data_IF_975938532100
#
_entry.id   IF_975938532100
#
_cell.length_a   1.000
_cell.length_b   1.000
_cell.length_c   1.000
_cell.angle_alpha   90.00
_cell.angle_beta   90.00
_cell.angle_gamma   90.00
#
_symmetry.space_group_name_H-M   'P 1'
#
loop_
_entity.id
_entity.type
_entity.pdbx_description
1 polymer ?
#
# COMPACT_ATOMS: atom_id res chain seq x y z
N UNK A 1 28.07 40.78 -23.92
CA UNK A 1 27.63 40.49 -22.57
C UNK A 1 26.76 39.09 -22.36
N UNK A 2 25.91 39.00 -23.13
CA UNK A 2 25.33 37.66 -22.82
C UNK A 2 25.79 36.28 -23.13
N UNK A 3 26.86 36.23 -23.66
CA UNK A 3 27.47 34.95 -23.71
C UNK A 3 28.36 34.46 -22.64
N UNK A 4 29.05 35.38 -21.92
CA UNK A 4 29.45 34.89 -20.87
C UNK A 4 28.88 34.63 -19.53
N UNK A 5 27.64 35.40 -19.75
CA UNK A 5 26.62 35.11 -18.63
C UNK A 5 25.68 33.84 -18.70
N UNK A 6 25.89 33.09 -19.67
CA UNK A 6 25.47 31.69 -20.21
C UNK A 6 26.33 31.09 -20.02
N UNK A 7 27.38 31.20 -19.79
CA UNK A 7 28.37 30.04 -19.34
C UNK A 7 28.49 29.86 -18.22
N UNK A 8 28.68 31.15 -17.19
CA UNK A 8 28.37 31.10 -15.91
C UNK A 8 27.21 30.27 -15.42
N UNK A 9 26.18 30.73 -15.95
CA UNK A 9 24.98 29.73 -15.51
C UNK A 9 25.11 28.68 -15.72
N UNK A 10 25.06 27.97 -16.86
CA UNK A 10 26.02 26.65 -17.16
C UNK A 10 27.14 26.01 -16.37
N UNK A 11 28.03 26.88 -16.17
CA UNK A 11 29.03 26.23 -15.03
C UNK A 11 28.28 25.99 -13.16
N UNK A 12 27.83 27.32 -13.09
CA UNK A 12 26.27 26.80 -11.68
C UNK A 12 25.64 25.80 -11.50
N UNK A 13 24.79 25.46 -13.04
CA UNK A 13 23.92 24.46 -12.96
C UNK A 13 24.82 22.98 -13.01
N UNK A 14 25.67 23.41 -13.73
CA UNK A 14 27.05 21.69 -13.52
C UNK A 14 27.57 21.95 -12.10
N UNK A 15 27.78 22.51 -11.57
CA UNK A 15 28.52 22.36 -10.31
C UNK A 15 27.17 22.11 -9.04
N UNK A 16 25.91 22.48 -9.07
CA UNK A 16 24.76 22.42 -8.55
C UNK A 16 24.19 20.89 -8.75
N UNK A 17 24.60 20.09 -10.04
CA UNK A 17 24.06 18.79 -10.57
C UNK A 17 25.05 17.99 -9.60
N UNK A 18 26.19 18.00 -9.77
CA UNK A 18 27.53 17.54 -8.91
C UNK A 18 27.70 17.49 -6.99
N UNK A 19 27.33 18.67 -6.78
CA UNK A 19 27.07 19.06 -5.39
C UNK A 19 25.67 18.02 -4.99
N UNK A 20 24.34 17.91 -5.83
CA UNK A 20 22.97 17.34 -5.44
C UNK A 20 23.53 15.57 -5.46
N UNK A 21 24.22 15.62 -6.24
CA UNK A 21 24.76 13.69 -6.58
C UNK A 21 25.55 12.99 -5.42
N UNK A 22 26.42 13.52 -5.35
CA UNK A 22 27.26 14.12 -3.36
C UNK A 22 26.40 13.84 -2.41
N UNK A 23 25.60 15.10 -2.27
CA UNK A 23 24.85 15.13 -1.05
C UNK A 23 24.15 13.71 -1.34
N UNK A 24 23.00 13.52 -2.53
CA UNK A 24 22.38 12.75 -2.20
C UNK A 24 23.13 11.15 -1.49
N UNK A 25 24.37 10.68 -2.05
CA UNK A 25 24.68 9.55 -2.26
C UNK A 25 24.88 10.01 -0.54
N UNK A 26 25.97 10.39 0.20
CA UNK A 26 25.57 11.13 1.70
C UNK A 26 25.09 10.44 1.97
N UNK A 27 23.84 11.53 1.91
CA UNK A 27 22.78 10.74 2.71
C UNK A 27 22.15 9.61 3.37
N UNK A 28 22.21 9.00 1.95
CA UNK A 28 22.16 7.35 1.86
C UNK A 28 22.73 6.13 2.80
N UNK A 29 23.93 7.02 2.84
CA UNK A 29 24.67 6.36 4.44
C UNK A 29 24.34 6.35 5.37
N UNK A 30 23.57 7.78 5.90
CA UNK A 30 23.21 7.94 7.23
C UNK A 30 21.91 8.66 7.35
N UNK A 31 20.66 7.66 6.78
CA UNK A 31 19.61 8.92 6.43
C UNK A 31 18.67 8.94 8.00
N UNK A 32 18.50 10.34 8.49
CA UNK A 32 17.74 10.73 9.78
C UNK A 32 16.67 9.52 9.58
N UNK A 33 16.02 9.64 11.07
CA UNK A 33 14.73 9.18 11.51
C UNK A 33 13.41 9.87 10.47
N UNK A 34 12.36 8.89 9.99
CA UNK A 34 11.48 9.72 9.04
C UNK A 34 10.59 10.57 10.12
N UNK A 35 9.83 11.28 9.63
CA UNK A 35 8.66 12.52 10.15
C UNK A 35 7.45 11.61 10.96
N UNK A 36 7.43 11.85 11.98
CA UNK A 36 6.04 11.01 13.01
C UNK A 36 5.24 12.44 12.74
N UNK A 37 4.59 11.94 11.84
CA UNK A 37 3.01 13.37 11.67
C UNK A 37 2.25 12.82 13.34
N UNK A 38 1.65 14.28 13.36
CA UNK A 38 0.98 14.24 14.68
C UNK A 38 -0.41 12.84 14.81
N UNK A 39 -0.74 12.29 13.55
CA UNK A 39 -1.94 11.93 13.50
C UNK A 39 -1.52 10.43 13.74
N UNK A 40 -0.36 9.87 13.79
CA UNK A 40 0.30 8.73 14.44
C UNK A 40 1.29 8.40 15.21
N UNK A 41 1.47 7.65 16.03
CA UNK A 41 2.15 6.90 16.84
C UNK A 41 3.46 6.92 15.98
N UNK A 42 3.49 6.42 15.09
CA UNK A 42 4.51 5.69 14.04
C UNK A 42 5.23 6.77 13.34
N UNK A 43 6.54 6.57 13.04
CA UNK A 43 7.27 7.92 11.64
C UNK A 43 6.98 6.98 10.65
N UNK A 44 6.85 7.81 9.52
CA UNK A 44 6.26 7.00 7.55
C UNK A 44 7.68 6.19 7.44
N UNK A 45 7.10 5.37 6.90
CA UNK A 45 7.69 4.10 6.42
C UNK A 45 8.69 4.80 5.28
N UNK A 46 10.23 4.88 5.24
CA UNK A 46 11.11 4.86 4.30
C UNK A 46 10.88 4.23 3.01
N UNK A 47 11.48 4.53 1.78
CA UNK A 47 10.98 3.67 0.49
C UNK A 47 11.52 2.26 0.57
N UNK A 48 12.74 1.96 1.26
CA UNK A 48 13.33 0.66 1.37
C UNK A 48 12.30 -0.07 2.69
N UNK A 49 11.79 0.59 3.39
CA UNK A 49 10.68 -0.05 4.48
C UNK A 49 9.40 -0.78 3.87
N UNK A 50 9.16 0.07 2.63
CA UNK A 50 7.79 -0.70 2.02
C UNK A 50 7.86 -1.87 1.58
N UNK A 51 7.01 -2.68 1.76
CA UNK A 51 7.03 -4.21 0.99
C UNK A 51 6.06 -3.55 -0.34
N UNK A 52 6.50 -4.23 -1.48
CA UNK A 52 5.02 -4.49 -2.55
C UNK A 52 4.22 -5.77 -2.63
N UNK A 53 2.87 -5.47 -2.22
CA UNK A 53 2.10 -7.09 -2.36
C UNK A 53 2.73 -7.67 -3.48
N UNK A 54 2.44 -8.87 -3.40
CA UNK A 54 2.54 -9.26 -5.52
C UNK A 54 0.99 -9.01 -5.87
N UNK A 55 1.62 -8.57 -7.13
CA UNK A 55 0.84 -8.54 -7.88
C UNK A 55 0.22 -9.43 -9.10
N UNK A 56 -0.65 -9.21 -9.74
CA UNK A 56 -1.36 -10.21 -10.77
C UNK A 56 -2.44 -10.92 -10.45
N UNK A 57 -2.78 -11.74 -10.98
CA UNK A 57 -4.06 -13.25 -10.84
C UNK A 57 -3.53 -14.25 -11.39
N UNK A 58 -3.78 -15.56 -11.04
CA UNK A 58 -4.30 -15.51 -9.74
C UNK A 58 -3.52 -15.44 -8.78
N UNK A 59 -4.14 -14.93 -7.92
CA UNK A 59 -2.92 -14.71 -6.34
C UNK A 59 -3.86 -15.16 -4.58
N UNK A 60 -3.11 -15.28 -3.59
CA UNK A 60 -3.63 -15.95 -2.73
C UNK A 60 -3.58 -13.87 -1.92
N UNK A 61 -4.42 -13.63 -1.05
CA UNK A 61 -4.49 -12.61 -0.12
C UNK A 61 -5.31 -12.43 0.78
N UNK A 62 -4.81 -11.74 2.22
CA UNK A 62 -6.01 -11.40 3.10
C UNK A 62 -6.91 -10.90 2.88
N UNK A 63 -7.82 -11.07 3.44
CA UNK A 63 -9.10 -10.50 3.26
C UNK A 63 -9.83 -10.47 4.42
N UNK A 64 -11.05 -9.61 4.71
CA UNK A 64 -11.92 -9.98 5.65
C UNK A 64 -13.02 -10.43 5.11
N UNK A 65 -13.97 -11.54 5.89
CA UNK A 65 -15.05 -11.76 5.89
C UNK A 65 -16.19 -10.89 6.25
N UNK A 66 -17.00 -10.39 5.24
CA UNK A 66 -18.25 -9.48 5.36
C UNK A 66 -18.98 -9.75 6.09
N UNK A 67 -19.18 -10.94 7.00
CA UNK A 67 -20.44 -11.28 7.92
C UNK A 67 -19.59 -11.08 9.40
N UNK A 68 -18.29 -11.58 9.58
CA UNK A 68 -17.50 -11.87 10.58
C UNK A 68 -17.26 -10.54 11.32
N UNK A 69 -16.73 -9.27 10.14
CA UNK A 69 -16.96 -7.61 10.42
C UNK A 69 -17.91 -7.14 10.82
N UNK A 70 -19.34 -7.29 10.45
CA UNK A 70 -20.66 -6.76 10.95
C UNK A 70 -20.88 -7.16 12.20
N UNK A 71 -20.70 -8.67 12.68
CA UNK A 71 -21.03 -9.04 13.69
C UNK A 71 -20.05 -8.69 15.00
N UNK A 72 -18.96 -8.74 14.69
CA UNK A 72 -17.91 -8.21 15.32
C UNK A 72 -18.49 -6.59 15.67
N UNK A 73 -18.27 -5.43 14.92
CA UNK A 73 -18.80 -4.29 15.04
C UNK A 73 -20.13 -4.55 16.02
N UNK A 74 -21.31 -4.79 15.40
CA UNK A 74 -22.43 -5.12 16.46
C UNK A 74 -22.13 -5.27 17.93
N UNK A 75 -21.37 -6.43 18.02
CA UNK A 75 -21.12 -6.91 19.37
C UNK A 75 -20.40 -5.65 20.32
N UNK A 76 -19.42 -5.04 19.38
CA UNK A 76 -18.53 -4.14 20.48
C UNK A 76 -20.06 -2.82 20.46
N UNK A 77 -20.57 -2.28 19.43
CA UNK A 77 -21.84 -1.56 19.85
C UNK A 77 -22.50 -1.75 21.14
N UNK A 78 -22.87 -3.10 20.79
CA UNK A 78 -23.92 -3.54 21.95
C UNK A 78 -23.05 -3.64 23.43
N UNK A 79 -21.67 -3.43 23.42
CA UNK A 79 -21.00 -3.32 24.80
C UNK A 79 -20.84 -4.59 25.41
N UNK A 80 -20.52 -5.68 24.34
CA UNK A 80 -20.30 -7.08 24.77
C UNK A 80 -18.70 -7.44 24.77
N UNK A 81 -18.07 -7.28 23.79
CA UNK A 81 -17.09 -6.65 23.54
C UNK A 81 -16.03 -5.53 23.30
N UNK A 82 -14.78 -5.62 23.87
CA UNK A 82 -14.21 -4.10 23.63
C UNK A 82 -13.30 -4.00 22.57
N UNK A 83 -13.19 -2.38 21.97
CA UNK A 83 -12.96 -2.35 20.69
C UNK A 83 -11.39 -2.61 20.60
N UNK A 84 -10.66 -2.83 21.66
CA UNK A 84 -9.28 -3.50 21.36
C UNK A 84 -9.06 -4.85 21.05
N UNK A 85 -10.01 -5.19 20.85
CA UNK A 85 -9.90 -6.97 20.21
C UNK A 85 -9.74 -6.39 18.74
N UNK A 86 -9.83 -5.70 18.16
CA UNK A 86 -9.61 -5.17 16.50
C UNK A 86 -8.12 -4.72 16.84
N UNK A 87 -7.78 -4.67 17.76
CA UNK A 87 -6.09 -4.12 17.62
C UNK A 87 -5.27 -5.39 18.00
N UNK A 88 -5.78 -6.55 18.72
CA UNK A 88 -4.76 -7.33 19.19
C UNK A 88 -5.13 -8.82 18.63
N UNK A 89 -6.13 -9.07 17.89
CA UNK A 89 -7.13 -10.33 17.02
C UNK A 89 -6.94 -10.06 15.78
N UNK A 90 -7.13 -10.83 14.65
CA UNK A 90 -7.52 -10.80 13.64
C UNK A 90 -9.01 -10.85 13.41
N UNK A 91 -9.46 -10.18 13.80
CA UNK A 91 -11.15 -10.38 13.69
C UNK A 91 -11.45 -10.67 11.99
N UNK A 92 -11.90 -12.07 11.66
CA UNK A 92 -12.39 -12.10 10.67
C UNK A 92 -11.72 -12.14 9.36
N UNK A 93 -10.54 -12.16 9.22
CA UNK A 93 -9.04 -12.62 8.74
C UNK A 93 -9.41 -13.87 7.82
N UNK A 94 -9.84 -13.67 6.84
CA UNK A 94 -9.74 -15.06 6.17
C UNK A 94 -8.84 -15.18 4.61
N UNK A 95 -8.35 -15.85 4.11
CA UNK A 95 -7.51 -16.07 2.88
C UNK A 95 -8.69 -15.98 1.47
N UNK A 96 -8.14 -15.46 0.76
CA UNK A 96 -9.08 -14.77 -0.49
C UNK A 96 -8.32 -15.43 -1.71
N UNK A 97 -8.56 -15.71 -2.94
CA UNK A 97 -7.79 -15.82 -4.46
C UNK A 97 -8.58 -14.85 -4.71
N UNK A 98 -7.87 -13.99 -5.44
CA UNK A 98 -7.81 -13.01 -6.80
C UNK A 98 -7.93 -13.93 -8.27
N UNK A 99 -9.13 -13.77 -9.17
CA UNK A 99 -8.60 -14.92 -9.99
C UNK A 99 -9.25 -13.71 -10.99
N UNK A 100 -9.36 -14.10 -12.22
CA UNK A 100 -10.43 -13.79 -13.48
C UNK A 100 -11.05 -15.01 -14.14
N UNK A 101 -12.49 -14.07 -13.98
CA UNK A 101 -13.59 -15.80 -14.24
C UNK A 101 -14.43 -14.26 -15.24
N UNK A 102 -15.32 -14.87 -16.17
CA UNK A 102 -16.52 -14.46 -16.99
C UNK A 102 -15.56 -12.80 -17.53
N UNK A 103 -14.43 -12.47 -17.86
CA UNK A 103 -14.36 -11.53 -18.02
C UNK A 103 -14.01 -10.22 -16.74
N UNK A 104 -13.86 -10.89 -15.56
CA UNK A 104 -14.06 -9.84 -14.69
C UNK A 104 -12.80 -10.71 -13.25
N UNK A 105 -12.26 -9.59 -12.54
CA UNK A 105 -11.43 -9.83 -11.77
C UNK A 105 -12.33 -10.41 -10.38
N UNK A 106 -12.44 -11.50 -10.04
CA UNK A 106 -13.24 -11.70 -8.75
C UNK A 106 -12.13 -11.81 -7.42
N UNK A 107 -12.83 -11.19 -6.52
CA UNK A 107 -11.94 -12.11 -5.08
C UNK A 107 -13.14 -13.09 -4.40
N UNK A 108 -12.46 -14.44 -4.53
CA UNK A 108 -13.16 -15.39 -3.87
C UNK A 108 -12.89 -15.75 -2.56
N UNK A 109 -13.40 -16.35 -1.31
CA UNK A 109 -13.47 -16.56 0.10
C UNK A 109 -13.91 -17.29 0.55
N UNK A 110 -13.51 -18.40 1.16
CA UNK A 110 -14.39 -19.30 2.17
C UNK A 110 -13.12 -18.76 3.58
N UNK A 111 -15.17 -18.19 4.29
CA UNK A 111 -15.19 -18.32 6.11
C UNK A 111 -15.43 -19.76 5.90
N UNK A 112 -14.67 -19.93 7.09
CA UNK A 112 -15.26 -21.25 7.99
C UNK A 112 -16.59 -21.12 8.92
N UNK A 113 -17.39 -20.09 9.05
CA UNK A 113 -18.43 -19.99 9.62
C UNK A 113 -19.99 -19.22 8.89
N UNK A 114 -19.47 -18.58 7.84
CA UNK A 114 -20.28 -18.06 7.13
C UNK A 114 -20.65 -18.66 5.49
N UNK A 115 -19.48 -19.22 5.12
CA UNK A 115 -19.46 -20.12 4.07
C UNK A 115 -18.45 -18.82 3.14
N UNK A 116 -18.83 -19.30 1.35
CA UNK A 116 -18.23 -18.97 0.66
C UNK A 116 -19.02 -17.47 0.11
N UNK A 117 -18.11 -16.59 -0.66
CA UNK A 117 -18.24 -15.52 -0.72
C UNK A 117 -17.39 -15.49 -2.56
N UNK A 118 -18.07 -14.54 -3.58
CA UNK A 118 -17.31 -14.07 -4.60
C UNK A 118 -17.63 -12.77 -4.77
N UNK A 119 -17.24 -11.34 -4.63
CA UNK A 119 -16.86 -10.03 -4.78
C UNK A 119 -16.44 -9.69 -6.26
N UNK A 120 -16.95 -9.07 -6.98
CA UNK A 120 -16.57 -8.47 -8.25
C UNK A 120 -15.40 -7.35 -7.70
N UNK A 121 -14.05 -7.28 -8.05
CA UNK A 121 -13.21 -6.30 -7.98
C UNK A 121 -13.14 -5.38 -8.83
N UNK A 122 -13.19 -6.04 -10.66
CA UNK A 122 -13.07 -5.22 -11.56
C UNK A 122 -13.96 -5.70 -12.86
N UNK A 123 -14.17 -5.12 -13.37
CA UNK A 123 -15.23 -5.13 -14.31
C UNK A 123 -14.34 -5.25 -15.90
N UNK A 124 -13.89 -4.70 -16.02
CA UNK A 124 -12.34 -4.66 -17.05
C UNK A 124 -11.15 -5.38 -16.63
N UNK A 125 -10.48 -6.22 -17.21
CA UNK A 125 -9.34 -7.16 -16.16
C UNK A 125 -8.06 -6.09 -17.28
N UNK A 126 -8.42 -5.76 -18.35
CA UNK A 126 -6.99 -4.99 -19.28
C UNK A 126 -6.50 -3.43 -18.46
N UNK A 127 -7.83 -2.63 -17.70
CA UNK A 127 -7.70 -2.16 -17.45
C UNK A 127 -7.20 -2.11 -15.69
N UNK A 128 -7.43 -3.09 -15.07
CA UNK A 128 -6.95 -3.50 -13.79
C UNK A 128 -5.39 -3.98 -14.23
N UNK A 129 -5.19 -4.50 -15.38
CA UNK A 129 -3.83 -5.49 -15.06
C UNK A 129 -3.03 -3.92 -15.70
N UNK A 130 -3.08 -3.15 -16.17
CA UNK A 130 -2.68 -1.57 -16.72
C UNK A 130 -2.51 -0.84 -15.00
N UNK A 131 -3.74 -0.70 -14.02
CA UNK A 131 -3.57 -0.11 -12.92
C UNK A 131 -1.81 -1.16 -12.04
N UNK A 132 -2.03 -2.57 -12.14
CA UNK A 132 -1.14 -3.15 -11.19
C UNK A 132 0.18 -2.79 -11.95
N UNK A 133 0.44 -3.12 -13.46
CA UNK A 133 1.66 -2.75 -14.22
C UNK A 133 2.52 -0.97 -14.18
N UNK A 134 1.73 -0.06 -13.58
CA UNK A 134 2.01 1.42 -12.99
C UNK A 134 2.38 1.41 -11.60
N UNK A 135 1.87 0.63 -10.77
CA UNK A 135 2.71 0.68 -9.02
C UNK A 135 4.07 0.20 -8.81
#
# INVERSE_FOLDING_TARGET
MHKLMKYAEKGLSIAASGAWVVFNALNKINQRPAFTPNWSDKPLLKSYEKTKPPLGWPRETDSLCPMCVREARKEILDGKKDVSVLLNERVGEIKATILERDGKIMMVKDCPVHGHFEDVMAIDTAFFRHLEEVF
#
